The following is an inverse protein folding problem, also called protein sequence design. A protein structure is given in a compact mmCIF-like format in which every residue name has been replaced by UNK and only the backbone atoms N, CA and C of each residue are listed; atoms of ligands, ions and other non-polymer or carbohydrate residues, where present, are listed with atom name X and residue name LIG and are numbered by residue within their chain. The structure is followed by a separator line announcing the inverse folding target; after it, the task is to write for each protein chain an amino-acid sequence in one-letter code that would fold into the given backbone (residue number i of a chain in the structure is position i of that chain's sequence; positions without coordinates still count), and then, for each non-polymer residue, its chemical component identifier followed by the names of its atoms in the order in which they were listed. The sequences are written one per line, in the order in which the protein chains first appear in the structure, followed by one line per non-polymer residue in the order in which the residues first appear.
data_IF_247372494721
#
_entry.id   IF_247372494721
#
_cell.length_a   1.000
_cell.length_b   1.000
_cell.length_c   1.000
_cell.angle_alpha   90.00
_cell.angle_beta   90.00
_cell.angle_gamma   90.00
#
_symmetry.space_group_name_H-M   'P 1'
#
loop_
_entity.id
_entity.type
_entity.pdbx_description
1 polymer ?
#
# COMPACT_ATOMS: atom_id res chain seq x y z
N UNK A 1 29.23 16.87 -10.91
CA UNK A 1 28.29 16.58 -9.63
C UNK A 1 27.87 14.92 -9.93
N UNK A 2 28.53 14.23 -8.72
CA UNK A 2 28.11 12.81 -9.29
C UNK A 2 26.73 12.25 -8.31
N UNK A 3 26.13 11.83 -9.03
CA UNK A 3 24.80 11.11 -8.18
C UNK A 3 24.99 9.85 -8.06
N UNK A 4 24.54 9.35 -6.71
CA UNK A 4 24.32 7.92 -6.53
C UNK A 4 22.61 7.64 -6.37
N UNK A 5 22.13 6.00 -7.15
CA UNK A 5 21.18 5.64 -6.38
C UNK A 5 21.13 4.26 -5.80
N UNK A 6 20.52 4.53 -4.92
CA UNK A 6 20.18 3.07 -3.88
C UNK A 6 18.44 2.69 -4.42
N UNK A 7 18.86 1.43 -5.04
CA UNK A 7 17.41 0.38 -5.50
C UNK A 7 17.46 -0.56 -4.42
N UNK A 8 16.06 -0.69 -3.95
CA UNK A 8 15.63 -1.51 -3.23
C UNK A 8 14.77 -2.57 -3.02
N UNK A 9 15.51 -3.77 -3.50
CA UNK A 9 14.13 -4.66 -3.80
C UNK A 9 13.92 -5.61 -3.00
N UNK A 10 12.75 -6.56 -2.82
CA UNK A 10 12.17 -7.40 -2.25
C UNK A 10 13.52 -8.44 -1.22
N UNK A 11 14.38 -8.80 -2.00
CA UNK A 11 15.55 -9.76 -1.55
C UNK A 11 16.58 -9.31 -1.42
N UNK A 12 17.14 -8.01 -2.35
CA UNK A 12 18.57 -7.47 -2.61
C UNK A 12 18.09 -5.72 -2.34
N UNK A 13 19.58 -5.30 -2.01
CA UNK A 13 19.83 -4.19 -1.91
C UNK A 13 20.89 -3.63 -2.74
N UNK A 14 20.86 -2.73 -3.84
CA UNK A 14 21.47 -2.41 -5.06
C UNK A 14 22.25 -0.73 -4.37
N UNK A 15 23.49 -0.61 -4.59
CA UNK A 15 23.64 0.72 -5.08
C UNK A 15 24.68 0.86 -6.14
N UNK A 16 23.93 2.43 -6.22
CA UNK A 16 24.71 2.70 -7.51
C UNK A 16 25.40 3.95 -7.46
N UNK A 17 27.00 3.97 -7.92
CA UNK A 17 27.71 5.23 -7.81
C UNK A 17 28.28 5.29 -9.25
N UNK A 18 27.47 6.97 -9.35
CA UNK A 18 27.69 7.75 -10.28
C UNK A 18 25.86 7.13 -11.44
N UNK A 19 24.86 7.30 -11.32
CA UNK A 19 24.05 7.45 -12.06
C UNK A 19 23.92 8.35 -12.89
N UNK A 20 24.86 8.69 -14.42
CA UNK A 20 24.68 8.88 -15.75
C UNK A 20 23.31 8.35 -16.42
N UNK A 21 23.41 8.65 -17.48
CA UNK A 21 21.75 7.93 -18.37
C UNK A 21 22.36 6.31 -18.76
N UNK A 22 24.10 6.76 -18.87
CA UNK A 22 24.72 5.02 -19.47
C UNK A 22 25.09 4.26 -18.50
N UNK A 23 24.44 3.59 -17.38
CA UNK A 23 25.20 2.79 -16.32
C UNK A 23 25.95 1.55 -17.34
N UNK A 24 27.27 2.09 -17.18
CA UNK A 24 28.30 0.87 -17.32
C UNK A 24 28.09 -0.04 -16.41
N UNK A 25 28.76 -1.36 -16.25
CA UNK A 25 28.50 -2.22 -15.32
C UNK A 25 29.82 -1.84 -13.84
N UNK A 26 30.55 -0.75 -13.97
CA UNK A 26 32.01 -0.29 -12.75
C UNK A 26 31.13 -0.13 -12.05
N UNK A 27 30.65 -1.00 -10.63
CA UNK A 27 30.29 -0.07 -9.39
C UNK A 27 29.08 -0.11 -8.55
N UNK A 28 28.06 -1.76 -9.39
CA UNK A 28 27.10 -2.32 -8.75
C UNK A 28 27.41 -2.76 -7.63
N UNK A 29 26.83 -3.03 -6.37
CA UNK A 29 27.53 -3.37 -5.71
C UNK A 29 25.80 -4.42 -4.69
N UNK A 30 25.76 -5.23 -5.05
CA UNK A 30 24.52 -5.94 -4.27
C UNK A 30 25.04 -6.61 -2.86
N UNK A 31 23.62 -6.46 -2.22
CA UNK A 31 23.78 -6.74 -0.74
C UNK A 31 22.58 -8.02 -0.45
N UNK A 32 22.81 -9.19 -0.16
CA UNK A 32 21.98 -9.84 0.02
C UNK A 32 20.97 -9.87 1.64
N UNK A 33 19.56 -10.43 1.60
CA UNK A 33 19.48 -10.17 3.29
C UNK A 33 19.86 -10.89 4.20
N UNK A 34 21.04 -11.51 3.98
CA UNK A 34 21.54 -12.82 4.57
C UNK A 34 23.01 -11.87 5.15
N UNK A 35 23.45 -11.21 3.87
CA UNK A 35 24.68 -10.33 4.17
C UNK A 35 24.35 -9.15 4.96
N UNK A 36 23.18 -8.08 4.87
CA UNK A 36 22.82 -7.40 5.80
C UNK A 36 22.72 -8.09 6.97
N UNK A 37 22.10 -8.91 7.24
CA UNK A 37 21.98 -9.35 8.66
C UNK A 37 23.11 -9.30 9.59
N UNK A 38 24.27 -10.25 8.67
CA UNK A 38 25.30 -10.61 9.38
C UNK A 38 26.29 -9.39 9.33
N UNK A 39 26.20 -8.28 8.49
CA UNK A 39 27.13 -7.00 8.57
C UNK A 39 26.16 -5.76 8.30
N UNK A 40 25.44 -5.42 9.56
CA UNK A 40 24.58 -4.16 9.34
C UNK A 40 24.97 -3.23 9.35
N UNK A 41 26.16 -3.04 10.33
CA UNK A 41 26.57 -2.06 10.57
C UNK A 41 27.43 -1.93 9.37
N UNK A 42 28.18 -2.53 8.76
CA UNK A 42 29.07 -1.77 7.12
C UNK A 42 27.97 -1.52 6.21
N UNK A 43 27.03 -2.50 5.88
CA UNK A 43 25.80 -1.81 5.19
C UNK A 43 25.25 -0.62 5.58
N UNK A 44 25.01 -0.29 7.04
CA UNK A 44 24.53 0.95 7.19
C UNK A 44 26.04 2.07 6.72
N UNK A 45 27.10 1.93 7.36
CA UNK A 45 28.04 2.48 6.66
C UNK A 45 28.42 2.95 5.24
N UNK A 46 28.11 1.79 4.17
CA UNK A 46 28.40 2.40 3.10
C UNK A 46 27.20 2.75 1.97
N UNK A 47 26.19 2.64 3.15
CA UNK A 47 24.49 3.55 2.52
C UNK A 47 25.16 4.59 3.15
N UNK A 48 25.40 5.05 4.17
CA UNK A 48 25.51 6.52 4.39
C UNK A 48 26.78 6.96 3.53
N UNK A 49 27.99 6.34 3.16
CA UNK A 49 28.83 7.02 2.79
C UNK A 49 28.33 7.10 1.19
N UNK A 50 27.18 6.05 0.24
CA UNK A 50 26.52 6.50 -0.85
C UNK A 50 25.94 7.52 -0.87
N UNK A 51 25.30 8.28 0.16
CA UNK A 51 24.28 9.61 0.17
C UNK A 51 24.86 10.81 0.76
N UNK A 52 25.91 10.87 0.88
CA UNK A 52 26.71 12.42 1.55
C UNK A 52 26.63 13.42 0.18
N UNK A 53 26.08 12.94 -1.18
CA UNK A 53 25.83 13.81 -2.33
C UNK A 53 24.36 13.81 -2.41
N UNK A 54 23.78 14.70 -2.81
CA UNK A 54 22.52 15.02 -3.28
C UNK A 54 21.24 14.04 -3.69
N UNK A 55 21.48 12.92 -3.03
CA UNK A 55 20.71 11.44 -3.61
C UNK A 55 19.12 11.36 -2.80
N UNK A 56 18.40 10.85 -4.06
CA UNK A 56 17.08 10.43 -4.18
C UNK A 56 17.14 8.61 -4.14
N UNK A 57 16.47 8.28 -2.58
CA UNK A 57 16.06 7.17 -2.39
C UNK A 57 15.14 6.28 -3.50
N UNK A 58 15.67 6.07 -4.79
CA UNK A 58 14.46 5.50 -5.59
C UNK A 58 14.19 3.99 -4.89
N UNK A 59 13.08 4.15 -4.03
CA UNK A 59 12.54 2.67 -3.68
C UNK A 59 11.83 2.10 -5.02
N UNK A 60 12.45 1.11 -5.90
CA UNK A 60 11.67 0.58 -6.41
C UNK A 60 10.83 -0.68 -6.30
N UNK A 61 9.51 0.44 -6.92
CA UNK A 61 8.35 -0.39 -6.18
C UNK A 61 7.82 -0.86 -7.76
N UNK A 62 8.62 -2.00 -8.03
CA UNK A 62 8.22 -2.79 -9.65
C UNK A 62 7.29 -3.66 -9.35
N UNK A 63 6.48 -4.14 -10.48
CA UNK A 63 5.03 -4.74 -10.41
C UNK A 63 5.26 -6.16 -10.39
N UNK A 64 4.75 -7.21 -8.78
CA UNK A 64 4.97 -8.48 -9.34
C UNK A 64 3.05 -9.32 -9.27
N UNK A 65 3.03 -9.94 -9.45
CA UNK A 65 1.93 -10.76 -9.73
C UNK A 65 0.79 -10.81 -8.78
N UNK A 66 1.14 -10.15 -7.68
CA UNK A 66 -0.05 -9.80 -6.39
C UNK A 66 -0.67 -8.88 -6.77
N UNK A 67 -0.24 -7.77 -7.58
CA UNK A 67 -0.84 -6.76 -7.71
C UNK A 67 -1.79 -6.38 -8.73
N UNK A 68 -1.61 -7.97 -9.78
CA UNK A 68 -2.37 -7.92 -10.82
C UNK A 68 -3.36 -8.83 -10.07
N UNK A 69 -3.48 -9.70 -8.83
CA UNK A 69 -3.80 -9.96 -8.13
C UNK A 69 -5.27 -9.26 -7.69
N UNK A 70 -4.68 -8.05 -6.76
CA UNK A 70 -5.40 -7.20 -6.04
C UNK A 70 -6.82 -7.15 -7.03
N UNK A 71 -5.57 -6.44 -8.32
CA UNK A 71 -6.86 -5.53 -9.10
C UNK A 71 -7.71 -6.60 -9.94
N UNK A 72 -7.25 -7.81 -10.41
CA UNK A 72 -8.50 -8.85 -10.76
C UNK A 72 -9.50 -9.31 -9.46
N UNK A 73 -8.96 -8.94 -8.40
CA UNK A 73 -9.81 -9.83 -7.65
C UNK A 73 -11.04 -8.55 -7.14
N UNK A 74 -10.62 -7.84 -7.35
CA UNK A 74 -11.51 -6.43 -7.06
C UNK A 74 -12.48 -6.24 -7.93
N UNK A 75 -12.18 -6.28 -9.33
CA UNK A 75 -12.90 -6.95 -10.69
C UNK A 75 -13.98 -7.69 -10.58
N UNK A 76 -13.39 -8.58 -9.96
CA UNK A 76 -14.05 -10.11 -10.04
C UNK A 76 -15.60 -9.89 -8.92
N UNK A 77 -15.04 -9.05 -7.81
CA UNK A 77 -16.34 -8.46 -6.52
C UNK A 77 -17.03 -7.57 -7.74
N UNK A 78 -16.91 -6.53 -8.13
CA UNK A 78 -17.39 -6.27 -9.11
C UNK A 78 -18.79 -6.79 -10.32
N UNK A 79 -18.08 -7.85 -11.10
CA UNK A 79 -18.35 -8.24 -12.00
C UNK A 79 -19.75 -9.60 -11.51
N UNK A 80 -19.34 -9.92 -10.46
CA UNK A 80 -20.30 -10.88 -9.49
C UNK A 80 -21.60 -9.91 -9.16
N UNK A 81 -23.10 -10.16 -9.98
CA UNK A 81 -23.85 -9.19 -8.99
C UNK A 81 -24.42 -9.72 -7.58
N UNK A 82 -23.86 -10.94 -7.08
CA UNK A 82 -24.00 -11.04 -5.81
C UNK A 82 -23.02 -10.65 -4.85
N UNK A 83 -21.94 -10.60 -5.39
CA UNK A 83 -20.29 -9.91 -4.02
C UNK A 83 -20.39 -8.67 -4.19
N UNK A 84 -21.25 -7.54 -5.47
CA UNK A 84 -21.47 -6.50 -5.38
C UNK A 84 -22.03 -6.01 -4.50
N UNK A 85 -23.35 -6.62 -4.22
CA UNK A 85 -24.62 -6.32 -3.49
C UNK A 85 -23.99 -6.94 -1.68
N UNK A 86 -23.06 -7.75 -1.16
CA UNK A 86 -23.05 -8.16 -0.35
C UNK A 86 -21.88 -6.76 0.35
N UNK A 87 -21.96 -5.42 -0.11
CA UNK A 87 -21.39 -4.38 0.73
C UNK A 87 -22.43 -3.45 0.70
N UNK A 88 -23.63 -3.65 0.51
CA UNK A 88 -24.65 -2.62 0.73
C UNK A 88 -24.38 -2.19 2.05
N UNK A 89 -24.59 -0.82 2.43
CA UNK A 89 -24.57 -0.28 3.39
C UNK A 89 -25.94 -0.41 4.67
N UNK A 90 -27.24 -1.27 4.17
CA UNK A 90 -28.16 -2.04 4.91
C UNK A 90 -27.93 -3.34 5.73
N UNK A 91 -26.95 -4.03 5.51
CA UNK A 91 -26.22 -5.51 5.29
C UNK A 91 -24.97 -5.37 6.43
N UNK A 92 -25.17 -6.20 7.28
CA UNK A 92 -23.56 -6.49 8.34
C UNK A 92 -21.92 -7.36 7.19
N UNK A 93 -21.18 -6.86 7.53
CA UNK A 93 -20.39 -7.29 7.08
C UNK A 93 -18.75 -7.44 8.19
N UNK A 94 -18.71 -8.44 8.98
CA UNK A 94 -17.70 -8.24 9.68
C UNK A 94 -18.20 -7.49 10.93
N UNK A 95 -16.94 -7.16 11.42
CA UNK A 95 -17.16 -6.02 12.42
C UNK A 95 -17.93 -4.22 11.93
N UNK A 96 -18.73 -4.40 10.61
CA UNK A 96 -19.12 -3.32 10.05
C UNK A 96 -20.87 -3.50 9.94
N UNK A 97 -21.46 -2.41 10.85
CA UNK A 97 -23.12 -2.59 11.31
C UNK A 97 -23.57 -1.87 10.23
N UNK A 98 -25.11 -2.27 10.00
CA UNK A 98 -25.89 -1.58 9.08
C UNK A 98 -25.89 -0.07 8.95
N UNK A 99 -25.89 0.96 7.83
CA UNK A 99 -25.77 2.23 7.55
C UNK A 99 -24.02 2.65 7.70
N UNK A 100 -23.35 1.95 8.14
CA UNK A 100 -21.48 2.01 7.71
C UNK A 100 -21.10 2.04 6.69
N UNK A 101 -19.89 2.61 5.98
CA UNK A 101 -19.27 2.50 4.52
C UNK A 101 -18.70 1.81 4.60
N UNK A 102 -17.92 0.93 3.72
CA UNK A 102 -17.57 -0.24 4.05
C UNK A 102 -15.94 -0.65 2.79
N UNK A 103 -15.70 0.76 2.56
CA UNK A 103 -14.60 1.27 1.50
C UNK A 103 -13.00 0.36 2.22
N UNK A 104 -12.43 0.76 3.41
CA UNK A 104 -11.77 -0.08 3.66
C UNK A 104 -11.47 -1.45 3.89
N UNK A 105 -12.79 -1.98 4.56
CA UNK A 105 -13.30 -3.51 4.79
C UNK A 105 -12.84 -3.84 2.78
N UNK A 106 -13.09 -2.92 2.14
CA UNK A 106 -13.92 -3.48 0.71
C UNK A 106 -12.01 -4.04 0.40
N UNK A 107 -11.14 -3.11 0.70
CA UNK A 107 -9.74 -2.80 0.44
C UNK A 107 -9.01 -3.74 1.05
N UNK A 108 -9.19 -3.85 2.45
CA UNK A 108 -8.47 -5.15 3.23
C UNK A 108 -8.85 -6.36 2.66
N UNK A 109 -9.85 -6.66 2.76
CA UNK A 109 -10.17 -7.86 1.84
C UNK A 109 -9.48 -8.30 0.98
N UNK A 110 -9.57 -7.44 -0.14
CA UNK A 110 -9.46 -7.90 -1.50
C UNK A 110 -7.86 -7.74 -1.52
N UNK A 111 -7.11 -6.96 -0.28
CA UNK A 111 -5.88 -7.20 -0.17
C UNK A 111 -5.46 -8.37 0.71
N UNK A 112 -6.26 -9.06 1.36
CA UNK A 112 -5.41 -9.86 2.04
C UNK A 112 -6.08 -11.44 1.39
N UNK A 113 -6.84 -11.38 0.61
CA UNK A 113 -7.28 -12.74 -0.44
C UNK A 113 -6.18 -13.05 -0.91
N UNK A 114 -5.32 -11.74 -1.48
CA UNK A 114 -4.18 -12.24 -2.60
C UNK A 114 -2.89 -12.58 -1.82
N UNK A 115 -3.10 -12.50 -0.46
CA UNK A 115 -1.77 -12.17 0.80
C UNK A 115 -1.20 -11.15 0.83
N UNK A 116 -1.42 -10.19 0.17
CA UNK A 116 -0.75 -8.93 0.63
C UNK A 116 -0.95 -8.39 1.65
N UNK A 117 -0.64 -7.62 2.43
CA UNK A 117 -0.52 -7.59 3.86
C UNK A 117 -1.59 -6.21 3.67
N UNK A 118 -2.44 -6.33 4.54
CA UNK A 118 -4.33 -5.48 4.41
C UNK A 118 -3.52 -4.06 4.72
N UNK A 119 -2.73 -3.56 5.74
CA UNK A 119 -2.24 -2.51 6.42
C UNK A 119 -2.52 -3.04 8.09
N UNK A 120 -2.29 -1.81 8.53
CA UNK A 120 -2.41 -2.12 10.12
C UNK A 120 -3.83 -1.83 10.50
N UNK A 121 -4.07 -2.38 11.77
CA UNK A 121 -5.62 -1.69 12.16
C UNK A 121 -5.68 -0.57 12.24
N UNK A 122 -7.02 -0.33 12.33
CA UNK A 122 -7.08 0.58 12.99
C UNK A 122 -7.68 1.02 14.53
N UNK A 123 -7.03 1.25 15.16
CA UNK A 123 -6.79 0.95 16.90
C UNK A 123 -7.57 2.28 16.86
N UNK A 124 -9.28 1.89 16.47
CA UNK A 124 -9.78 3.44 17.04
C UNK A 124 -10.81 3.45 18.75
N UNK A 125 -9.99 2.86 19.67
CA UNK A 125 -10.12 3.10 20.86
C UNK A 125 -8.94 2.40 21.53
N UNK A 126 -9.06 2.99 23.21
CA UNK A 126 -7.30 2.63 24.22
C UNK A 126 -8.07 1.16 24.48
N UNK A 127 -8.90 0.31 24.13
CA UNK A 127 -8.85 -1.09 24.19
C UNK A 127 -8.46 -2.26 23.25
N UNK A 128 -8.12 -1.11 21.71
CA UNK A 128 -7.58 -2.09 20.63
C UNK A 128 -6.00 -2.17 21.22
N UNK A 129 -5.27 -1.45 22.03
CA UNK A 129 -3.86 -1.64 22.49
C UNK A 129 -4.09 -2.81 22.94
N UNK A 130 -5.03 -3.38 24.41
CA UNK A 130 -4.82 -4.02 24.61
C UNK A 130 -5.12 -5.35 24.52
N UNK A 131 -5.93 -5.12 23.15
CA UNK A 131 -6.65 -6.25 22.53
C UNK A 131 -5.41 -6.79 21.65
N UNK A 132 -4.45 -5.95 21.00
CA UNK A 132 -3.52 -6.15 20.35
C UNK A 132 -2.45 -6.95 21.22
N UNK A 133 -2.13 -6.72 22.04
CA UNK A 133 -1.33 -7.02 23.04
C UNK A 133 -1.33 -8.45 23.53
N UNK A 134 -2.93 -9.06 23.55
CA UNK A 134 -3.75 -9.85 23.74
C UNK A 134 -3.60 -11.12 23.03
N UNK A 135 -3.77 -10.74 21.66
CA UNK A 135 -3.63 -10.97 20.38
C UNK A 135 -2.53 -11.83 20.53
N UNK A 136 -1.30 -11.00 20.05
CA UNK A 136 0.15 -11.37 20.68
C UNK A 136 0.52 -12.34 21.53
N UNK A 137 -0.26 -12.70 22.68
CA UNK A 137 -0.33 -13.61 23.50
C UNK A 137 -0.81 -14.97 23.10
N UNK A 138 -2.07 -14.78 23.07
CA UNK A 138 -2.96 -15.59 22.41
C UNK A 138 -3.82 -15.12 20.88
N UNK A 139 -3.54 -15.96 20.17
CA UNK A 139 -3.72 -15.63 18.90
C UNK A 139 -4.96 -16.39 18.77
N UNK A 140 -5.34 -17.34 19.06
CA UNK A 140 -6.12 -18.76 19.00
C UNK A 140 -7.60 -18.09 19.80
N UNK A 141 -7.49 -17.30 21.25
CA UNK A 141 -8.43 -16.98 21.55
C UNK A 141 -9.22 -16.03 21.48
N UNK A 142 -8.43 -15.09 20.89
CA UNK A 142 -8.89 -13.62 20.37
C UNK A 142 -9.14 -13.11 19.05
N UNK A 143 -10.10 -13.73 18.05
CA UNK A 143 -10.30 -13.56 17.04
C UNK A 143 -10.28 -11.88 16.76
N UNK A 144 -9.77 -11.41 16.48
CA UNK A 144 -9.43 -9.99 16.73
C UNK A 144 -10.26 -9.47 15.28
N UNK A 145 -11.56 -8.62 15.72
CA UNK A 145 -12.37 -8.21 14.91
C UNK A 145 -11.26 -6.62 14.11
N UNK A 146 -10.35 -7.00 13.79
CA UNK A 146 -9.40 -5.92 13.24
C UNK A 146 -10.29 -5.20 12.29
N UNK A 147 -10.44 -3.84 12.98
CA UNK A 147 -10.99 -2.88 12.05
C UNK A 147 -10.02 -2.19 10.59
N UNK A 148 -10.43 -2.21 9.53
CA UNK A 148 -9.41 -2.09 8.74
C UNK A 148 -8.70 -0.65 8.86
N UNK A 149 -7.47 -0.40 8.51
CA UNK A 149 -7.06 0.69 8.12
C UNK A 149 -8.13 2.14 7.72
N UNK A 150 -8.44 2.60 8.20
CA UNK A 150 -9.23 4.00 7.85
C UNK A 150 -9.16 4.29 6.49
N UNK A 151 -9.90 4.91 5.69
CA UNK A 151 -10.01 5.65 4.46
C UNK A 151 -8.76 6.94 4.52
N UNK A 152 -8.89 7.48 5.80
CA UNK A 152 -7.81 8.62 6.11
C UNK A 152 -6.90 8.01 6.64
N UNK A 153 -6.16 7.19 7.32
CA UNK A 153 -5.34 5.93 7.60
C UNK A 153 -4.45 6.07 5.73
N UNK A 154 -5.34 5.61 4.77
CA UNK A 154 -4.61 4.79 3.86
C UNK A 154 -4.64 6.63 3.29
N UNK A 155 -4.96 7.33 3.14
CA UNK A 155 -4.89 8.97 2.82
C UNK A 155 -3.82 9.78 3.79
N UNK A 156 -3.33 9.03 4.69
CA UNK A 156 -2.19 9.46 5.39
C UNK A 156 -0.76 9.63 4.50
N UNK A 157 -0.18 10.55 4.76
CA UNK A 157 1.01 10.71 4.19
C UNK A 157 2.54 9.94 4.44
N UNK A 158 2.02 9.18 6.18
CA UNK A 158 2.91 8.90 7.40
C UNK A 158 2.84 7.32 6.96
N UNK A 159 3.97 6.91 6.68
CA UNK A 159 4.27 5.29 6.60
C UNK A 159 3.76 4.61 7.62
N UNK A 160 3.97 4.98 8.88
CA UNK A 160 3.84 4.45 10.20
C UNK A 160 2.55 3.31 10.10
N UNK A 161 1.77 4.17 9.92
CA UNK A 161 -0.36 3.69 9.67
C UNK A 161 -0.53 2.22 8.58
N UNK A 162 0.55 2.10 7.36
CA UNK A 162 0.24 1.39 6.47
C UNK A 162 1.56 0.32 6.42
N UNK A 163 1.17 -1.01 6.68
CA UNK A 163 2.37 -1.61 7.02
C UNK A 163 3.89 -1.71 6.19
N UNK A 164 4.22 -2.07 6.45
CA UNK A 164 5.54 -3.16 5.41
C UNK A 164 5.06 -3.78 4.43
N UNK A 165 5.59 -3.31 2.98
CA UNK A 165 4.96 -3.76 1.94
C UNK A 165 4.09 -2.94 0.97
N UNK A 166 3.79 -1.77 1.52
CA UNK A 166 2.95 -0.73 0.54
C UNK A 166 4.02 0.38 0.74
N UNK A 167 4.26 0.84 -0.79
CA UNK A 167 4.94 2.25 -1.17
C UNK A 167 4.08 3.50 -1.63
N UNK A 168 4.04 4.67 -0.64
CA UNK A 168 3.32 5.70 -1.60
C UNK A 168 3.82 6.58 -2.61
N UNK A 169 3.04 5.98 -3.91
CA UNK A 169 3.42 6.64 -5.47
C UNK A 169 3.70 8.05 -5.10
N UNK A 170 5.00 8.76 -5.29
CA UNK A 170 5.46 10.45 -5.46
C UNK A 170 5.00 10.15 -7.03
N UNK A 171 4.52 12.16 -6.97
CA UNK A 171 4.68 12.17 -8.64
C UNK A 171 6.63 12.16 -9.21
N UNK A 172 6.25 11.02 -9.89
CA UNK A 172 8.04 11.56 -11.27
C UNK A 172 8.20 12.24 -12.14
N UNK A 173 8.83 13.20 -11.53
CA UNK A 173 9.81 13.81 -13.22
C UNK A 173 9.01 15.45 -12.89
N UNK A 174 8.30 15.05 -14.55
CA UNK A 174 7.44 16.49 -14.33
C UNK A 174 6.28 16.56 -14.85
N UNK A 175 5.76 15.47 -13.99
CA UNK A 175 4.32 15.00 -14.21
C UNK A 175 4.14 16.11 -12.48
N UNK A 176 2.66 16.26 -12.21
CA UNK A 176 2.13 16.93 -11.13
C UNK A 176 1.67 15.30 -10.29
N UNK A 177 1.37 14.80 -10.84
CA UNK A 177 0.64 13.69 -10.48
C UNK A 177 1.30 11.95 -10.37
N UNK A 178 1.20 11.08 -9.49
CA UNK A 178 1.49 9.55 -9.60
C UNK A 178 1.20 9.04 -11.04
N UNK A 179 2.01 8.14 -11.17
CA UNK A 179 1.22 7.48 -12.29
C UNK A 179 1.20 5.52 -11.42
N UNK A 180 -0.36 5.42 -11.19
CA UNK A 180 -0.77 4.60 -11.02
C UNK A 180 -1.31 3.26 -11.75
N UNK A 181 -0.88 2.20 -12.11
CA UNK A 181 -1.48 1.24 -12.29
C UNK A 181 -2.55 0.17 -11.58
N UNK A 182 -3.10 -0.89 -12.23
CA UNK A 182 -4.18 -1.99 -11.79
C UNK A 182 -3.33 -2.51 -10.59
N UNK A 183 -4.03 -2.72 -9.59
CA UNK A 183 -3.71 -3.17 -8.18
C UNK A 183 -3.04 -2.22 -6.75
N UNK A 184 -2.96 -1.24 -7.93
CA UNK A 184 -2.47 0.06 -6.66
C UNK A 184 -3.64 0.67 -6.14
N UNK A 185 -3.66 1.05 -4.62
CA UNK A 185 -4.84 1.30 -3.19
C UNK A 185 -4.90 2.88 -4.04
N UNK A 186 -6.27 3.89 -4.27
CA UNK A 186 -6.32 4.95 -4.12
C UNK A 186 -6.88 5.40 -2.74
N UNK A 187 -6.30 6.75 -1.79
CA UNK A 187 -7.16 7.27 -0.63
C UNK A 187 -7.06 8.63 -0.82
N UNK A 188 -8.41 9.02 -0.30
CA UNK A 188 -8.64 10.83 -0.18
C UNK A 188 -9.02 10.31 1.00
N UNK A 189 -8.68 12.14 1.78
CA UNK A 189 -9.38 12.84 3.29
C UNK A 189 -10.53 13.39 2.73
N UNK A 190 -11.07 12.96 3.68
CA UNK A 190 -12.83 13.86 3.39
C UNK A 190 -13.54 13.97 4.75
N UNK A 191 -14.10 14.85 5.09
CA UNK A 191 -14.71 15.58 5.79
C UNK A 191 -15.38 14.85 7.35
N UNK A 192 -15.61 13.70 7.05
CA UNK A 192 -15.95 12.43 8.30
C UNK A 192 -15.13 10.84 8.23
N UNK A 193 -14.80 10.20 7.28
CA UNK A 193 -14.17 9.16 7.19
C UNK A 193 -12.99 9.28 5.93
N UNK A 194 -13.04 10.14 5.20
CA UNK A 194 -12.10 9.82 4.10
C UNK A 194 -13.19 8.76 2.69
N UNK A 195 -12.27 8.29 1.64
CA UNK A 195 -12.11 7.11 0.79
C UNK A 195 -10.98 6.64 0.50
N UNK A 196 -11.56 5.11 0.20
CA UNK A 196 -10.48 4.25 -0.66
C UNK A 196 -10.97 3.44 -1.33
N UNK A 197 -9.88 3.28 -2.49
CA UNK A 197 -10.42 2.16 -3.77
C UNK A 197 -9.26 1.83 -4.23
N UNK A 198 -9.44 0.56 -4.94
CA UNK A 198 -8.42 -0.12 -5.63
C UNK A 198 -8.20 0.40 -7.07
N UNK A 199 -6.88 0.65 -7.85
CA UNK A 199 -7.26 0.88 -9.19
C UNK A 199 -7.16 -0.89 -9.67
N UNK A 200 -8.18 -0.28 -10.77
CA UNK A 200 -8.11 -1.81 -11.81
C UNK A 200 -7.89 -1.40 -13.35
N UNK A 201 -7.69 -0.36 -13.49
CA UNK A 201 -7.57 0.76 -15.13
C UNK A 201 -6.81 1.30 -15.09
N UNK A 202 -7.16 2.11 -16.91
CA UNK A 202 -6.79 3.14 -16.84
C UNK A 202 -7.50 4.47 -16.16
N UNK A 203 -7.37 5.45 -15.53
CA UNK A 203 -8.17 6.28 -14.71
C UNK A 203 -9.36 5.69 -14.18
N UNK A 204 -9.29 4.48 -13.49
CA UNK A 204 -10.48 3.65 -13.03
C UNK A 204 -10.36 2.63 -11.55
N UNK A 205 -11.31 3.08 -10.94
CA UNK A 205 -10.74 2.36 -9.57
C UNK A 205 -12.21 1.63 -9.27
N UNK A 206 -11.95 0.60 -8.68
CA UNK A 206 -13.58 -0.47 -7.81
C UNK A 206 -12.95 -0.22 -6.48
N UNK A 207 -14.32 0.23 -6.10
CA UNK A 207 -14.74 0.08 -4.51
C UNK A 207 -15.79 0.14 -4.22
N UNK A 208 -16.30 0.31 -3.30
CA UNK A 208 -17.60 0.56 -2.57
C UNK A 208 -18.17 1.71 -2.68
N UNK A 209 -19.29 2.22 -3.58
CA UNK A 209 -19.67 3.75 -3.74
C UNK A 209 -20.99 4.10 -3.23
N UNK A 210 -21.60 4.98 -3.26
CA UNK A 210 -23.15 5.38 -2.68
C UNK A 210 -23.67 3.89 -2.20
N UNK A 211 -24.36 4.11 -1.20
CA UNK A 211 -25.41 2.46 -0.38
C UNK A 211 -24.39 1.58 -0.42
N UNK A 212 -22.83 2.34 -0.49
CA UNK A 212 -21.82 0.67 0.11
C UNK A 212 -21.91 -0.31 -1.42
N UNK A 213 -22.92 -0.44 -2.72
CA UNK A 213 -22.67 -1.37 -3.70
C UNK A 213 -21.04 -1.18 -4.20
N UNK A 214 -19.85 -2.49 -4.87
CA UNK A 214 -19.40 -2.02 -5.49
C UNK A 214 -19.10 -1.52 -6.74
N UNK A 215 -18.66 -0.37 -7.00
CA UNK A 215 -18.83 -0.29 -8.23
C UNK A 215 -17.50 0.38 -8.85
N UNK A 216 -17.35 0.39 -10.40
CA UNK A 216 -16.25 0.93 -10.48
C UNK A 216 -16.30 2.82 -11.66
N UNK A 217 -15.38 3.78 -10.51
CA UNK A 217 -14.56 5.15 -10.82
C UNK A 217 -14.16 5.68 -10.99
N UNK A 218 -13.70 6.56 -11.51
CA UNK A 218 -12.74 7.41 -11.50
C UNK A 218 -12.37 7.99 -10.25
N UNK A 219 -12.46 7.63 -9.65
CA UNK A 219 -12.44 8.03 -8.22
C UNK A 219 -10.75 8.26 -7.85
N UNK A 220 -9.94 9.08 -7.18
CA UNK A 220 -8.19 8.95 -7.73
C UNK A 220 -7.75 10.06 -8.82
N UNK A 221 -8.87 10.07 -9.97
CA UNK A 221 -8.44 10.53 -10.74
C UNK A 221 -8.75 12.22 -11.53
N UNK A 222 -9.86 12.68 -10.52
CA UNK A 222 -10.30 13.58 -10.82
C UNK A 222 -9.52 15.02 -10.12
N UNK A 223 -9.01 14.68 -8.55
CA UNK A 223 -8.37 16.15 -7.61
C UNK A 223 -6.84 15.95 -7.76
N UNK A 224 -6.20 16.48 -6.77
CA UNK A 224 -4.65 16.61 -6.72
C UNK A 224 -4.68 16.15 -5.38
N UNK A 225 -5.52 15.45 -4.51
CA UNK A 225 -5.41 15.74 -3.14
C UNK A 225 -5.18 13.70 -2.56
N UNK A 226 -5.44 12.93 -3.86
CA UNK A 226 -5.70 11.71 -3.59
C UNK A 226 -4.23 11.26 -3.44
N UNK A 227 -3.61 9.92 -2.10
CA UNK A 227 -2.42 9.23 -1.79
C UNK A 227 -2.67 8.03 -2.80
N UNK A 228 -1.57 7.45 -3.70
CA UNK A 228 -1.71 6.47 -3.72
C UNK A 228 -0.64 5.49 -3.58
N UNK A 229 -1.07 3.88 -3.00
CA UNK A 229 0.16 3.58 -2.63
C UNK A 229 0.47 2.14 -3.32
N UNK A 230 1.59 1.65 -3.86
CA UNK A 230 1.83 0.65 -4.61
C UNK A 230 2.41 -0.69 -3.52
N UNK A 231 1.67 -1.82 -3.66
CA UNK A 231 2.67 -3.11 -3.15
C UNK A 231 4.00 -3.50 -3.23
N UNK A 232 4.33 -3.85 -2.72
CA UNK A 232 6.22 -4.79 -2.93
C UNK A 232 5.95 -5.92 -2.58
N UNK A 233 6.40 -6.36 -3.44
CA UNK A 233 6.52 -8.04 -3.17
C UNK A 233 7.54 -8.03 -2.22
#
# INVERSE_FOLDING_TARGET
MKKSCLILMSSVAIIFTNCSRNVTSQGIKEWTKEEISRDKNKFINELTNATTDENQIIVDCSSGSTRQNIANTAIANYESPINRRNWLTSGNRFNFGPGKPKCNQFVWEVTAAVGANPGLPNHSSDLAGIRSWLHDLYPDLIRYEQFPPSANQWASKDRSVIDEGWCPLEASGRSTRPNPSPGDVVAKYGSRTGHVSIVTGYQESTGTVYEGIIDKTDFGFRDQEEVFWRWQE
#
